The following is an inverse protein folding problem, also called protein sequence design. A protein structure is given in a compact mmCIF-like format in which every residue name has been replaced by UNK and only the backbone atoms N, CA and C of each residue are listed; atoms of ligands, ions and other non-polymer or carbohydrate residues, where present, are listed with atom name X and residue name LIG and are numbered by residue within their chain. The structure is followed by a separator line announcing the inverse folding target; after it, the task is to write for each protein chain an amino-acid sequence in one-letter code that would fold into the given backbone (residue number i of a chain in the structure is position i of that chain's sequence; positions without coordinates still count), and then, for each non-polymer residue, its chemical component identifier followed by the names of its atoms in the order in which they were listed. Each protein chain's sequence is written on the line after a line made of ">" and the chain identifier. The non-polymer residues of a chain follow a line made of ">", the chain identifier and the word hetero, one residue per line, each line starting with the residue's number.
data_IF_718251104920
#
_entry.id   IF_718251104920
#
_cell.length_a   1.000
_cell.length_b   1.000
_cell.length_c   1.000
_cell.angle_alpha   90.00
_cell.angle_beta   90.00
_cell.angle_gamma   90.00
#
_symmetry.space_group_name_H-M   'P 1'
#
loop_
_entity.id
_entity.type
_entity.pdbx_description
1 polymer ?
#
# COMPACT_ATOMS: atom_id res chain seq x y z
N UNK A 1 1.09 -16.87 -13.27
CA UNK A 1 1.07 -16.72 -12.16
C UNK A 1 2.44 -16.72 -11.01
N UNK A 2 2.15 -16.63 -9.84
CA UNK A 2 3.35 -16.32 -8.63
C UNK A 2 4.81 -16.82 -8.86
N UNK A 3 4.77 -17.90 -9.53
CA UNK A 3 5.97 -18.48 -9.71
C UNK A 3 6.61 -18.56 -11.24
N UNK A 4 5.59 -17.47 -11.92
CA UNK A 4 6.58 -17.04 -13.21
C UNK A 4 7.50 -15.64 -12.70
N UNK A 5 7.04 -14.69 -11.71
CA UNK A 5 7.39 -13.87 -11.29
C UNK A 5 8.73 -13.83 -10.45
N UNK A 6 8.18 -14.37 -9.07
CA UNK A 6 9.16 -14.90 -8.17
C UNK A 6 10.23 -16.12 -7.83
N UNK A 7 11.33 -16.14 -7.38
CA UNK A 7 12.11 -17.44 -7.64
C UNK A 7 12.07 -17.87 -6.33
N UNK A 8 11.50 -16.99 -5.11
CA UNK A 8 10.94 -17.70 -3.92
C UNK A 8 9.73 -16.26 -3.81
N UNK A 9 8.83 -16.96 -2.67
CA UNK A 9 8.23 -16.12 -1.97
C UNK A 9 7.32 -16.82 -0.29
N UNK A 10 8.34 -15.69 0.65
CA UNK A 10 7.85 -16.11 1.98
C UNK A 10 6.37 -15.90 2.14
N UNK A 11 5.73 -17.01 2.53
CA UNK A 11 3.99 -17.27 2.97
C UNK A 11 4.18 -16.69 4.73
N UNK A 12 5.01 -16.41 5.15
CA UNK A 12 4.75 -15.63 6.61
C UNK A 12 4.95 -14.11 6.44
N UNK A 13 4.41 -13.44 6.68
CA UNK A 13 4.47 -11.49 6.79
C UNK A 13 5.39 -11.54 7.80
N UNK A 14 6.30 -11.08 7.12
CA UNK A 14 7.27 -10.06 7.71
C UNK A 14 7.29 -8.74 8.26
N UNK A 15 5.74 -8.54 7.83
CA UNK A 15 5.32 -6.94 8.53
C UNK A 15 3.34 -6.87 8.17
N UNK A 16 2.77 -5.85 8.87
CA UNK A 16 1.40 -5.74 8.76
C UNK A 16 1.43 -4.13 8.64
N UNK A 17 0.36 -3.78 7.44
CA UNK A 17 -0.11 -1.76 7.83
C UNK A 17 -1.07 -2.63 8.19
N UNK A 18 -2.21 -1.20 7.54
CA UNK A 18 -3.54 -1.07 8.29
C UNK A 18 -4.39 -2.19 7.16
N UNK A 19 -3.87 -1.66 5.89
CA UNK A 19 -5.29 -2.90 4.84
C UNK A 19 -4.60 -3.78 4.36
N UNK A 20 -2.95 -4.26 4.39
CA UNK A 20 -2.40 -5.10 3.70
C UNK A 20 -1.23 -5.26 4.94
N UNK A 21 -0.56 -6.90 4.07
CA UNK A 21 0.47 -7.30 5.02
C UNK A 21 1.96 -7.57 4.03
N UNK A 22 2.55 -7.83 4.73
CA UNK A 22 4.61 -7.30 3.74
C UNK A 22 4.95 -9.19 3.84
N UNK A 23 5.10 -9.41 2.54
CA UNK A 23 5.84 -10.35 2.47
C UNK A 23 7.39 -10.26 2.14
N UNK A 24 8.33 -11.76 2.25
CA UNK A 24 9.86 -11.14 1.31
C UNK A 24 9.12 -12.39 0.74
N UNK A 25 10.34 -11.39 -0.69
CA UNK A 25 10.51 -12.40 -2.04
C UNK A 25 11.40 -12.40 -2.86
N UNK A 26 12.10 -12.96 -3.69
CA UNK A 26 13.26 -12.84 -4.65
C UNK A 26 12.39 -12.86 -6.27
N UNK A 27 12.76 -12.00 -7.24
CA UNK A 27 12.05 -11.83 -8.26
C UNK A 27 13.27 -12.39 -9.20
N UNK A 28 12.44 -13.29 -10.04
CA UNK A 28 13.40 -13.83 -11.41
C UNK A 28 13.93 -12.62 -12.10
N UNK A 29 15.23 -12.95 -12.78
CA UNK A 29 15.82 -11.81 -13.52
C UNK A 29 15.80 -12.66 -15.05
N UNK A 30 14.91 -11.35 -15.92
CA UNK A 30 15.00 -12.29 -17.37
C UNK A 30 16.63 -12.62 -17.86
N UNK A 31 16.35 -13.40 -18.54
CA UNK A 31 17.46 -14.09 -19.19
C UNK A 31 18.25 -13.37 -19.74
N UNK A 32 17.82 -12.47 -20.32
CA UNK A 32 18.30 -11.04 -21.71
C UNK A 32 18.88 -9.88 -20.96
N UNK A 33 19.14 -10.01 -19.64
CA UNK A 33 19.80 -8.84 -18.87
C UNK A 33 21.41 -9.16 -19.00
N UNK A 34 21.96 -8.26 -19.46
CA UNK A 34 23.60 -8.39 -20.35
C UNK A 34 24.33 -8.46 -19.33
N UNK A 35 24.32 -8.87 -18.68
CA UNK A 35 25.21 -9.35 -17.12
C UNK A 35 26.38 -9.56 -17.92
N UNK A 36 27.54 -8.18 -17.44
CA UNK A 36 28.60 -8.73 -16.50
C UNK A 36 29.20 -10.29 -16.59
N UNK A 37 29.87 -10.67 -17.12
CA UNK A 37 30.85 -11.98 -17.17
C UNK A 37 30.50 -13.12 -16.40
N UNK A 38 29.92 -13.13 -15.44
CA UNK A 38 29.85 -14.14 -14.73
C UNK A 38 28.20 -14.44 -14.29
N UNK A 39 27.33 -15.43 -14.45
CA UNK A 39 26.01 -15.52 -14.17
C UNK A 39 26.12 -16.24 -12.73
N UNK A 40 27.33 -16.77 -11.60
CA UNK A 40 27.19 -17.03 -10.70
C UNK A 40 27.52 -16.02 -9.71
N UNK A 41 27.40 -14.90 -10.25
CA UNK A 41 27.60 -13.77 -9.11
C UNK A 41 26.80 -12.70 -9.23
N UNK A 42 25.51 -13.23 -10.05
CA UNK A 42 24.16 -12.23 -10.07
C UNK A 42 23.76 -12.65 -8.65
N UNK A 43 23.55 -11.30 -8.07
CA UNK A 43 22.52 -11.18 -6.39
C UNK A 43 21.23 -11.47 -6.81
N UNK A 44 20.31 -12.54 -6.42
CA UNK A 44 18.77 -12.26 -6.39
C UNK A 44 18.77 -10.79 -6.06
N UNK A 45 17.52 -10.34 -6.65
CA UNK A 45 16.47 -9.15 -6.03
C UNK A 45 15.77 -9.46 -5.34
N UNK A 46 16.26 -9.15 -3.82
CA UNK A 46 15.12 -9.57 -2.55
C UNK A 46 13.98 -8.15 -2.52
N UNK A 47 12.87 -8.30 -3.10
CA UNK A 47 11.94 -7.39 -2.26
C UNK A 47 10.67 -7.55 -0.89
N UNK A 48 10.15 -6.73 -0.91
CA UNK A 48 9.29 -6.59 0.05
C UNK A 48 8.01 -6.38 -0.56
N UNK A 49 6.80 -7.24 -0.68
CA UNK A 49 5.73 -7.58 -1.60
C UNK A 49 4.81 -7.16 -0.37
N UNK A 50 4.11 -5.93 -0.77
CA UNK A 50 2.48 -5.92 -0.26
C UNK A 50 1.95 -5.65 -0.77
N UNK A 51 0.99 -6.89 0.15
CA UNK A 51 -0.37 -7.56 -0.06
C UNK A 51 -2.11 -7.05 0.43
N UNK A 52 -2.69 -6.55 -0.09
CA UNK A 52 -4.12 -6.75 0.34
C UNK A 52 -4.75 -7.61 1.16
N UNK A 53 -5.06 -6.96 2.36
CA UNK A 53 -6.03 -8.77 3.29
C UNK A 53 -7.32 -8.62 2.19
N UNK A 54 -7.37 -9.89 1.97
CA UNK A 54 -8.31 -10.30 1.69
C UNK A 54 -10.03 -9.88 2.00
N UNK A 55 -10.69 -9.54 1.49
CA UNK A 55 -12.08 -8.82 1.72
C UNK A 55 -12.03 -7.26 2.61
N UNK A 56 -10.57 -7.05 2.54
CA UNK A 56 -10.61 -5.02 3.01
C UNK A 56 -11.58 -4.35 2.73
N UNK A 57 -11.49 -4.25 1.14
CA UNK A 57 -12.74 -3.21 0.39
C UNK A 57 -13.51 -3.32 1.01
N UNK A 58 -14.39 -4.57 1.14
CA UNK A 58 -15.76 -4.92 1.72
C UNK A 58 -15.98 -4.45 3.12
N UNK A 59 -14.70 -4.57 3.94
CA UNK A 59 -14.84 -4.67 5.12
C UNK A 59 -14.54 -2.91 5.45
N UNK A 60 -14.13 -2.31 4.89
CA UNK A 60 -14.01 -0.74 4.86
C UNK A 60 -15.48 -0.14 4.14
N UNK A 61 -15.80 -0.21 3.13
CA UNK A 61 -17.35 -0.13 2.44
C UNK A 61 -18.56 -0.25 3.78
N UNK A 62 -18.75 -1.54 4.24
CA UNK A 62 -19.24 -1.89 5.42
C UNK A 62 -19.34 -0.78 6.58
N UNK A 63 -17.90 -0.48 6.63
CA UNK A 63 -17.62 0.28 8.08
C UNK A 63 -18.09 1.91 7.73
N UNK A 64 -17.80 1.73 7.38
CA UNK A 64 -17.97 3.78 6.28
C UNK A 64 -19.95 3.61 6.15
N UNK A 65 -20.26 2.61 5.93
CA UNK A 65 -21.77 2.80 5.36
C UNK A 65 -22.37 2.62 6.93
N UNK A 66 -21.91 2.00 8.32
CA UNK A 66 -22.37 2.40 9.23
C UNK A 66 -22.41 3.62 9.82
N UNK A 67 -21.14 4.19 9.62
CA UNK A 67 -20.67 5.25 10.16
C UNK A 67 -21.38 6.57 9.69
N UNK A 68 -21.60 6.20 8.25
CA UNK A 68 -22.66 7.25 7.64
C UNK A 68 -24.28 7.42 8.26
N UNK A 69 -24.32 6.24 8.52
CA UNK A 69 -25.62 5.72 8.97
C UNK A 69 -25.94 6.30 10.61
N UNK A 70 -24.98 6.22 11.52
CA UNK A 70 -24.54 6.73 12.72
C UNK A 70 -24.57 8.22 13.04
N UNK A 71 -23.96 8.67 11.99
CA UNK A 71 -23.74 10.14 12.03
C UNK A 71 -25.13 10.84 11.54
N UNK A 72 -25.42 10.71 10.49
CA UNK A 72 -27.33 11.11 9.85
C UNK A 72 -27.96 10.64 11.57
N UNK A 73 -28.11 9.33 12.30
CA UNK A 73 -28.77 9.46 13.45
C UNK A 73 -28.02 10.30 14.39
N UNK A 74 -27.20 10.68 14.96
CA UNK A 74 -26.47 10.94 15.90
C UNK A 74 -26.56 12.90 15.71
N UNK A 75 -27.01 13.08 14.16
CA UNK A 75 -26.89 14.34 13.67
C UNK A 75 -28.35 15.04 13.53
N UNK A 76 -29.42 13.67 13.67
CA UNK A 76 -30.98 14.29 13.54
C UNK A 76 -31.07 14.50 15.06
N UNK A 77 -30.60 13.94 16.08
CA UNK A 77 -31.19 13.98 17.46
C UNK A 77 -30.97 15.53 18.13
N UNK A 78 -31.84 15.94 18.79
CA UNK A 78 -31.54 17.32 19.56
C UNK A 78 -31.15 17.53 20.73
N UNK A 79 -29.72 17.11 20.22
CA UNK A 79 -28.49 16.93 21.36
C UNK A 79 -28.00 18.67 21.14
N UNK A 80 -27.64 19.56 22.16
CA UNK A 80 -27.59 20.76 22.10
C UNK A 80 -26.15 20.27 21.36
N UNK A 81 -25.26 21.50 20.56
CA UNK A 81 -24.05 21.36 19.63
C UNK A 81 -23.67 20.21 19.10
N UNK A 82 -24.36 18.97 18.55
CA UNK A 82 -24.17 18.00 17.59
C UNK A 82 -24.15 19.05 16.21
N UNK A 83 -24.94 19.51 16.08
CA UNK A 83 -24.80 20.18 14.44
C UNK A 83 -23.41 21.19 14.31
N UNK A 84 -22.81 21.83 14.82
CA UNK A 84 -21.46 22.44 15.34
C UNK A 84 -20.38 21.42 14.56
N UNK A 85 -20.60 20.06 14.92
CA UNK A 85 -19.62 18.72 14.61
C UNK A 85 -19.35 18.54 13.26
N UNK A 86 -20.23 18.70 12.29
CA UNK A 86 -20.52 18.40 10.90
C UNK A 86 -20.64 17.28 10.84
N UNK A 87 -20.98 15.85 11.47
CA UNK A 87 -20.65 14.79 11.62
C UNK A 87 -21.08 13.89 10.08
N UNK A 88 -22.00 14.11 9.86
CA UNK A 88 -22.42 13.52 8.22
C UNK A 88 -20.96 14.41 7.41
N UNK A 89 -20.53 15.40 7.25
CA UNK A 89 -19.77 15.80 6.04
C UNK A 89 -18.16 15.63 6.69
N UNK A 90 -18.24 15.42 8.18
CA UNK A 90 -16.86 14.53 8.63
C UNK A 90 -16.42 13.48 8.23
N UNK A 91 -17.71 12.72 7.95
CA UNK A 91 -17.63 10.99 7.60
C UNK A 91 -17.46 11.04 6.01
N UNK A 92 -18.08 11.84 5.59
CA UNK A 92 -17.55 11.81 3.91
C UNK A 92 -16.48 12.28 3.28
N UNK A 93 -15.57 12.99 4.65
CA UNK A 93 -14.18 13.71 4.31
C UNK A 93 -13.74 12.40 4.92
N UNK A 94 -13.39 11.65 5.94
CA UNK A 94 -12.58 10.39 6.39
C UNK A 94 -13.51 9.28 5.45
N UNK A 95 -14.44 9.16 4.40
CA UNK A 95 -14.85 8.15 3.63
C UNK A 95 -13.47 8.03 2.83
N UNK A 96 -13.03 9.87 1.96
CA UNK A 96 -12.37 9.86 0.74
C UNK A 96 -10.96 9.13 0.94
N UNK A 97 -10.33 9.61 1.84
CA UNK A 97 -9.60 9.06 2.95
C UNK A 97 -9.47 7.97 3.29
N UNK A 98 -9.99 7.01 3.15
CA UNK A 98 -10.23 5.49 3.57
C UNK A 98 -10.70 4.66 2.34
N UNK A 99 -11.21 5.44 1.19
CA UNK A 99 -11.06 4.63 0.02
C UNK A 99 -9.46 4.66 -1.04
N UNK A 100 -9.43 6.13 -0.81
CA UNK A 100 -8.20 6.37 -1.02
C UNK A 100 -6.71 5.66 -0.96
N UNK A 101 -6.86 4.93 0.56
CA UNK A 101 -5.91 3.94 0.79
C UNK A 101 -5.94 2.58 -0.10
N UNK A 102 -7.37 2.17 -0.28
CA UNK A 102 -7.25 0.83 -0.34
C UNK A 102 -6.91 0.58 -2.35
N UNK A 103 -6.34 1.58 -2.45
CA UNK A 103 -5.50 1.35 -4.24
C UNK A 103 -4.10 1.76 -3.62
N UNK A 104 -3.26 0.30 -3.53
CA UNK A 104 -2.07 0.47 -3.16
C UNK A 104 -1.00 0.66 -4.15
N UNK A 105 -1.69 1.12 -5.77
CA UNK A 105 -1.22 2.11 -7.20
C UNK A 105 -0.84 3.52 -6.56
N UNK A 106 -1.51 4.20 -5.75
CA UNK A 106 -1.60 5.79 -5.03
C UNK A 106 -0.21 5.94 -4.47
N UNK A 107 -0.31 4.70 -3.44
CA UNK A 107 1.04 4.41 -2.79
C UNK A 107 2.19 4.49 -3.43
N UNK A 108 2.08 3.27 -4.57
CA UNK A 108 3.13 3.46 -5.42
C UNK A 108 3.58 4.44 -6.50
N UNK A 109 2.83 4.96 -6.60
CA UNK A 109 3.18 6.27 -7.24
C UNK A 109 3.86 7.63 -6.46
N UNK A 110 3.89 7.41 -5.40
CA UNK A 110 4.07 8.38 -4.06
C UNK A 110 5.05 7.79 -3.48
N UNK A 111 5.80 6.65 -3.75
CA UNK A 111 7.03 6.25 -3.46
C UNK A 111 7.96 6.21 -4.18
N UNK A 112 7.52 6.13 -5.52
CA UNK A 112 8.59 6.82 -7.18
C UNK A 112 8.63 8.38 -7.35
N UNK A 113 7.76 8.56 -6.66
CA UNK A 113 8.14 10.55 -6.30
C UNK A 113 9.06 10.77 -5.39
N UNK A 114 9.23 10.22 -4.23
CA UNK A 114 9.51 10.22 -2.89
C UNK A 114 11.24 9.31 -3.76
N UNK A 115 11.23 8.33 -4.34
CA UNK A 115 12.85 8.00 -4.74
C UNK A 115 13.15 8.82 -5.54
N UNK A 116 12.65 9.76 -6.72
CA UNK A 116 13.06 10.95 -7.37
C UNK A 116 13.80 12.25 -6.17
N UNK A 117 12.54 12.65 -5.32
CA UNK A 117 12.85 13.29 -4.93
C UNK A 117 14.48 13.34 -4.14
N UNK A 118 14.61 11.81 -3.84
CA UNK A 118 15.94 11.85 -2.68
C UNK A 118 17.24 11.20 -3.27
N UNK A 119 16.53 10.73 -4.60
CA UNK A 119 17.90 10.15 -5.89
C UNK A 119 19.06 10.95 -5.62
N UNK A 120 20.26 10.48 -4.82
CA UNK A 120 21.69 11.67 -4.79
C UNK A 120 21.90 12.23 -5.83
N UNK A 121 22.28 13.52 -5.88
CA UNK A 121 23.12 14.37 -7.02
C UNK A 121 24.51 13.81 -6.55
N UNK A 122 24.60 12.72 -7.82
CA UNK A 122 25.89 12.01 -8.25
C UNK A 122 26.62 11.51 -6.59
N UNK A 123 26.53 10.26 -6.66
CA UNK A 123 27.88 9.52 -6.15
C UNK A 123 27.46 8.97 -4.75
N UNK A 124 26.51 8.62 -3.91
CA UNK A 124 26.50 7.88 -2.76
C UNK A 124 25.07 7.15 -2.26
N UNK A 125 25.21 6.35 -1.80
CA UNK A 125 24.03 4.54 -1.31
C UNK A 125 23.04 4.88 -2.44
N UNK A 126 23.32 3.59 -2.22
CA UNK A 126 22.05 2.67 -3.54
C UNK A 126 21.43 2.81 -1.76
N UNK A 127 20.20 3.95 -2.46
CA UNK A 127 18.71 3.87 -2.14
C UNK A 127 17.94 2.94 -2.63
N UNK A 128 17.31 1.74 -1.52
CA UNK A 128 16.48 0.31 -2.15
C UNK A 128 15.55 1.04 -3.36
N UNK A 129 15.45 0.27 -4.44
CA UNK A 129 14.96 0.26 -5.59
C UNK A 129 13.67 -0.16 -5.61
N UNK A 130 12.91 0.62 -5.62
CA UNK A 130 11.48 0.28 -5.42
C UNK A 130 10.88 -0.28 -7.07
N UNK A 131 10.49 -1.53 -6.51
CA UNK A 131 9.80 -2.34 -7.88
C UNK A 131 8.85 -2.33 -7.29
N UNK A 132 7.52 -2.10 -8.64
CA UNK A 132 5.90 -2.17 -8.65
C UNK A 132 5.56 -3.25 -9.58
#
# INVERSE_FOLDING_TARGET
>A
ELEEVFDWFEIDPIGAGCIAQVHRAAIKRPMDSPTTADPAQAEAMVVAVKVKRAGVDKAVLRDLELLRWGAAAVHALPIRGIKYLALPEAVESFAEHMLSQLDLRSEAAHLRRLARNFSPASGSASAGKVVF
#
